data_IF_743302527651
#
_entry.id   IF_743302527651
#
_cell.length_a   1.000
_cell.length_b   1.000
_cell.length_c   1.000
_cell.angle_alpha   90.00
_cell.angle_beta   90.00
_cell.angle_gamma   90.00
#
_symmetry.space_group_name_H-M   'P 1'
#
loop_
_entity.id
_entity.type
_entity.pdbx_description
1 polymer ?
#
# COMPACT_ATOMS: atom_id res chain seq x y z
N UNK A 1 -5.84 2.84 7.13
CA UNK A 1 -5.40 2.66 8.31
C UNK A 1 -5.12 0.83 8.42
N UNK A 2 -3.88 0.85 9.26
CA UNK A 2 -3.15 -0.64 9.20
C UNK A 2 -4.36 -2.08 9.87
N UNK A 3 -4.47 -3.24 8.98
CA UNK A 3 -4.55 -4.39 9.41
C UNK A 3 -3.40 -5.06 9.78
N UNK A 4 -3.28 -5.06 11.42
CA UNK A 4 -1.75 -5.64 11.90
C UNK A 4 -2.09 -7.17 11.61
N UNK A 5 -3.18 -7.42 11.68
CA UNK A 5 -3.59 -8.79 11.63
C UNK A 5 -3.26 -9.78 10.14
N UNK A 6 -3.78 -9.13 9.19
CA UNK A 6 -3.01 -9.47 7.58
C UNK A 6 -1.65 -9.53 7.36
N UNK A 7 -1.18 -8.50 8.03
CA UNK A 7 0.66 -7.92 8.25
C UNK A 7 1.10 -9.17 8.66
N UNK A 8 0.57 -9.54 10.28
CA UNK A 8 1.59 -10.65 10.71
C UNK A 8 0.79 -11.79 10.18
N UNK A 9 -0.72 -12.22 9.45
CA UNK A 9 -0.26 -13.48 7.95
C UNK A 9 0.46 -13.22 7.43
N UNK A 10 0.81 -12.77 6.53
CA UNK A 10 1.43 -12.14 5.17
C UNK A 10 2.85 -12.82 5.97
N UNK A 11 3.75 -12.30 6.78
CA UNK A 11 4.79 -12.52 7.40
C UNK A 11 4.71 -14.13 6.94
N UNK A 12 3.56 -14.69 8.74
CA UNK A 12 3.84 -15.95 8.58
C UNK A 12 3.78 -17.28 7.07
N UNK A 13 2.82 -16.55 6.23
CA UNK A 13 2.48 -17.03 4.78
C UNK A 13 4.10 -17.19 4.28
N UNK A 14 5.10 -16.19 4.73
CA UNK A 14 6.42 -15.80 3.77
C UNK A 14 7.74 -16.20 4.38
N UNK A 15 7.27 -16.42 5.54
CA UNK A 15 8.59 -16.68 6.65
C UNK A 15 9.39 -15.41 7.01
N UNK A 16 9.89 -15.53 8.29
CA UNK A 16 10.46 -14.33 8.94
C UNK A 16 11.46 -13.83 8.27
N UNK A 17 12.20 -14.45 7.72
CA UNK A 17 13.33 -14.20 6.74
C UNK A 17 13.05 -13.55 5.41
N UNK A 18 12.49 -13.94 4.99
CA UNK A 18 12.14 -13.25 3.85
C UNK A 18 10.98 -12.03 3.65
N UNK A 19 10.20 -11.91 4.79
CA UNK A 19 9.28 -10.89 5.18
C UNK A 19 9.80 -9.52 5.07
N UNK A 20 11.47 -9.19 5.60
CA UNK A 20 11.60 -8.15 5.61
C UNK A 20 12.25 -7.45 4.05
N UNK A 21 12.84 -8.38 2.80
CA UNK A 21 13.18 -7.83 1.88
C UNK A 21 11.94 -7.85 0.87
N UNK A 22 10.99 -8.88 1.07
CA UNK A 22 10.13 -8.59 0.44
C UNK A 22 8.90 -7.31 0.68
N UNK A 23 9.02 -6.65 1.69
CA UNK A 23 8.24 -5.66 2.56
C UNK A 23 9.09 -4.62 2.10
N UNK A 24 10.17 -4.58 1.92
CA UNK A 24 11.17 -3.50 1.02
C UNK A 24 10.32 -3.04 -0.57
N UNK A 25 11.05 -4.23 -0.88
CA UNK A 25 10.59 -3.95 -2.48
C UNK A 25 9.26 -4.11 -2.87
N UNK A 26 7.94 -4.22 -1.63
CA UNK A 26 6.46 -3.75 -2.32
C UNK A 26 6.53 -2.53 -1.62
N UNK A 27 6.80 -2.07 -0.63
CA UNK A 27 6.88 -0.42 -0.45
C UNK A 27 7.55 0.02 -1.41
N UNK A 28 8.59 -0.02 -2.44
CA UNK A 28 8.94 0.69 -3.16
C UNK A 28 8.19 0.58 -4.43
N UNK A 29 7.76 -0.36 -4.64
CA UNK A 29 7.14 -0.51 -5.82
C UNK A 29 5.68 0.13 -6.17
N UNK A 30 4.89 -0.11 -4.68
CA UNK A 30 3.79 0.79 -4.56
C UNK A 30 4.09 2.51 -4.56
N UNK A 31 5.03 2.78 -4.07
CA UNK A 31 5.77 4.31 -3.51
C UNK A 31 5.51 5.03 -4.54
N UNK A 32 6.47 4.18 -6.01
CA UNK A 32 6.42 4.90 -7.72
C UNK A 32 5.14 4.73 -8.17
N UNK A 33 4.19 3.68 -7.97
CA UNK A 33 3.21 3.67 -8.79
C UNK A 33 2.09 4.65 -7.77
N UNK A 34 2.12 5.27 -7.04
CA UNK A 34 1.76 6.31 -6.02
C UNK A 34 1.81 7.45 -6.39
N UNK A 35 3.37 7.95 -6.55
CA UNK A 35 3.96 9.31 -7.18
C UNK A 35 3.27 9.67 -8.35
N UNK A 36 3.19 8.85 -9.68
CA UNK A 36 3.22 8.47 -10.62
C UNK A 36 1.76 8.94 -11.24
N UNK A 37 0.92 8.48 -10.17
CA UNK A 37 -0.82 8.75 -10.49
C UNK A 37 -1.13 9.73 -11.51
N UNK A 38 -1.68 9.71 -12.25
CA UNK A 38 -2.40 11.07 -13.18
C UNK A 38 -3.71 10.68 -13.68
N UNK A 39 -4.21 11.99 -13.92
CA UNK A 39 -5.83 11.79 -14.31
C UNK A 39 -5.87 11.70 -15.81
N UNK A 40 -4.60 11.97 -16.45
CA UNK A 40 -4.90 12.56 -18.20
C UNK A 40 -5.14 11.02 -18.75
N UNK A 41 -5.07 10.08 -18.17
CA UNK A 41 -4.87 8.49 -18.98
C UNK A 41 -6.32 7.92 -18.14
N UNK A 42 -7.46 7.44 -18.22
CA UNK A 42 -8.38 7.27 -17.41
C UNK A 42 -8.48 5.64 -17.32
N UNK A 43 -7.89 4.64 -18.76
CA UNK A 43 -7.56 3.39 -18.35
C UNK A 43 -6.34 2.68 -18.08
N UNK A 44 -4.89 3.59 -17.84
CA UNK A 44 -4.19 3.80 -17.53
C UNK A 44 -3.84 3.85 -15.50
N UNK A 45 -4.78 4.80 -15.68
CA UNK A 45 -5.29 5.28 -13.59
C UNK A 45 -6.01 3.97 -13.28
N UNK A 46 -7.01 3.32 -13.76
CA UNK A 46 -7.96 2.26 -13.41
C UNK A 46 -6.54 1.13 -13.22
N UNK A 47 -5.68 0.94 -14.17
CA UNK A 47 -4.86 -0.09 -13.91
C UNK A 47 -3.87 -0.17 -12.36
N UNK A 48 -3.41 1.43 -12.47
CA UNK A 48 -2.41 1.95 -11.42
C UNK A 48 -3.27 1.78 -10.63
N UNK A 49 -4.67 2.02 -10.25
CA UNK A 49 -5.62 2.02 -8.92
C UNK A 49 -6.02 0.70 -8.65
N UNK A 50 -5.88 -0.07 -9.22
CA UNK A 50 -5.82 -1.51 -9.46
C UNK A 50 -4.69 -2.52 -8.40
N UNK A 51 -3.62 -1.94 -9.48
CA UNK A 51 -2.37 -2.51 -9.04
C UNK A 51 -2.31 -2.53 -7.70
N UNK A 52 -2.57 -0.87 -7.46
CA UNK A 52 -2.24 -0.39 -5.93
C UNK A 52 -3.21 -0.74 -4.41
N UNK A 53 -4.58 -0.89 -4.64
CA UNK A 53 -5.84 -1.85 -4.38
C UNK A 53 -5.07 -3.13 -3.85
N UNK A 54 -4.78 -3.91 -5.03
CA UNK A 54 -4.18 -5.38 -4.29
C UNK A 54 -3.24 -5.11 -3.85
N UNK A 55 -1.48 -4.11 -3.95
CA UNK A 55 -0.61 -4.73 -3.08
C UNK A 55 -1.21 -3.52 -1.33
N UNK A 56 -2.19 -2.68 -1.42
CA UNK A 56 -2.58 -2.29 -0.05
C UNK A 56 -3.63 -3.26 0.32
N UNK A 57 -4.13 -4.19 -0.12
CA UNK A 57 -5.01 -5.25 0.80
C UNK A 57 -4.08 -6.34 1.30
N UNK A 58 -2.92 -6.52 0.30
CA UNK A 58 -1.75 -7.32 0.57
C UNK A 58 -1.11 -7.06 2.05
N UNK A 59 -0.52 -5.91 1.98
CA UNK A 59 -0.09 -5.47 3.25
C UNK A 59 -0.62 -5.36 4.21
N UNK A 60 -1.91 -4.68 4.30
CA UNK A 60 -3.03 -4.44 5.54
C UNK A 60 -2.95 -2.89 5.78
N UNK A 61 -3.00 -2.01 4.37
CA UNK A 61 -3.23 -0.89 4.20
C UNK A 61 -4.76 -0.68 3.90
N UNK A 62 -5.75 -1.55 4.82
CA UNK A 62 -7.06 -1.26 4.49
C UNK A 62 -7.57 0.10 4.02
N UNK A 63 -7.17 1.01 4.57
CA UNK A 63 -7.84 2.68 4.20
C UNK A 63 -7.28 2.87 2.74
N UNK A 64 -5.82 2.27 2.17
CA UNK A 64 -5.67 2.93 0.89
C UNK A 64 -6.59 2.12 -0.06
N UNK A 65 -6.38 0.66 0.40
CA UNK A 65 -7.11 -0.40 -0.58
C UNK A 65 -8.71 0.16 -0.97
N UNK A 66 -9.47 0.55 0.27
CA UNK A 66 -10.47 1.37 0.34
C UNK A 66 -11.03 3.08 -0.75
N UNK A 67 -9.71 3.50 -0.92
CA UNK A 67 -10.25 4.64 -1.87
C UNK A 67 -9.48 4.45 -3.01
N UNK A 68 -8.73 3.13 -3.52
CA UNK A 68 -8.63 2.90 -4.54
C UNK A 68 -9.92 1.68 -4.76
N UNK A 69 -10.05 0.81 -4.18
CA UNK A 69 -11.82 0.75 -4.66
C UNK A 69 -12.74 2.01 -5.14
N UNK A 70 -12.84 2.96 -4.13
CA UNK A 70 -13.34 3.77 -4.61
C UNK A 70 -13.39 4.69 -5.55
N UNK A 71 -11.94 5.14 -5.94
CA UNK A 71 -11.63 5.52 -7.10
C UNK A 71 -11.77 5.01 -8.68
N UNK A 72 -11.78 3.38 -8.84
CA UNK A 72 -12.07 2.54 -9.47
C UNK A 72 -13.47 2.23 -9.91
N UNK A 73 -14.65 2.27 -8.87
CA UNK A 73 -15.92 2.25 -9.07
C UNK A 73 -16.76 4.00 -9.78
N UNK A 74 -15.97 4.76 -9.61
CA UNK A 74 -16.00 6.14 -9.62
C UNK A 74 -15.43 6.50 -11.35
N UNK A 75 -14.24 5.63 -11.61
CA UNK A 75 -14.08 5.65 -13.02
C UNK A 75 -15.01 4.70 -14.08
N UNK A 76 -15.11 3.34 -13.58
CA UNK A 76 -16.02 2.54 -13.99
C UNK A 76 -17.73 3.64 -14.62
N UNK A 77 -18.06 4.18 -13.29
CA UNK A 77 -19.00 5.57 -13.54
C UNK A 77 -18.87 6.30 -14.59
N UNK A 78 -17.86 6.82 -14.82
CA UNK A 78 -17.33 7.99 -15.89
C UNK A 78 -17.48 9.01 -14.92
N UNK A 79 -17.06 9.41 -13.81
CA UNK A 79 -16.95 10.11 -12.81
C UNK A 79 -15.75 10.81 -12.58
N UNK A 80 -14.71 10.73 -13.05
CA UNK A 80 -12.75 11.03 -12.92
C UNK A 80 -12.89 12.02 -12.24
N UNK A 81 -13.88 13.34 -11.96
CA UNK A 81 -13.67 14.11 -11.56
C UNK A 81 -13.51 13.54 -9.75
N UNK A 82 -14.12 12.84 -9.35
CA UNK A 82 -15.02 11.96 -8.14
C UNK A 82 -13.44 11.47 -7.48
N UNK A 83 -11.96 11.44 -8.52
CA UNK A 83 -11.29 10.63 -7.77
C UNK A 83 -10.38 11.95 -7.28
N UNK A 84 -10.06 11.91 -6.20
CA UNK A 84 -9.29 12.60 -6.04
C UNK A 84 -7.62 12.17 -5.68
N UNK A 85 -6.55 12.29 -6.39
CA UNK A 85 -5.27 11.61 -6.18
C UNK A 85 -4.79 12.03 -4.83
N UNK A 86 -4.65 13.23 -4.74
CA UNK A 86 -3.73 13.89 -3.32
C UNK A 86 -4.47 13.18 -2.23
N UNK A 87 -5.66 12.78 -2.37
CA UNK A 87 -6.04 11.81 -1.12
C UNK A 87 -5.81 10.79 -1.04
N UNK A 88 -5.39 10.09 -2.11
CA UNK A 88 -5.04 8.38 -2.35
C UNK A 88 -3.27 8.84 -1.99
N UNK A 89 -2.54 9.76 -2.43
CA UNK A 89 -1.21 10.29 -2.07
C UNK A 89 -0.94 10.11 -0.40
N UNK A 90 -1.47 10.91 0.25
CA UNK A 90 -1.94 11.24 1.83
C UNK A 90 -1.94 10.20 2.22
N UNK A 91 -3.06 9.27 1.97
CA UNK A 91 -3.72 8.20 2.62
C UNK A 91 -2.16 7.08 2.47
N UNK A 92 -1.49 7.02 1.41
CA UNK A 92 -0.41 6.23 1.22
C UNK A 92 0.85 6.72 2.23
N UNK A 93 1.15 7.87 2.43
CA UNK A 93 2.21 8.50 2.89
C UNK A 93 1.66 7.98 4.47
N UNK A 94 0.86 8.26 5.06
CA UNK A 94 0.47 8.30 6.46
C UNK A 94 0.44 6.61 6.53
N UNK A 95 -0.02 5.72 5.94
CA UNK A 95 -0.37 4.45 5.93
C UNK A 95 1.52 4.12 6.62
N UNK A 96 2.03 4.27 5.09
CA UNK A 96 3.72 4.08 5.51
C UNK A 96 4.36 4.30 6.49
N UNK A 97 3.72 5.84 7.02
CA UNK A 97 5.19 6.33 8.56
C UNK A 97 4.18 5.57 9.43
N UNK A 98 2.65 5.21 9.66
CA UNK A 98 2.09 3.92 10.77
C UNK A 98 2.92 3.13 10.41
N UNK A 99 2.55 2.53 9.32
CA UNK A 99 3.50 0.87 9.00
C UNK A 99 4.69 1.26 9.98
N UNK A 100 5.82 1.30 9.35
CA UNK A 100 7.29 1.66 9.38
C UNK A 100 7.46 2.18 11.19
N UNK A 101 6.98 2.92 11.91
CA UNK A 101 6.68 3.09 13.08
C UNK A 101 6.48 1.61 13.82
N UNK A 102 5.22 1.05 13.86
CA UNK A 102 4.39 0.14 14.57
C UNK A 102 4.92 -1.24 14.29
N UNK A 103 5.91 -1.50 12.62
CA UNK A 103 6.16 -2.85 12.35
C UNK A 103 6.32 -3.89 13.60
N UNK A 104 7.63 -3.28 13.96
CA UNK A 104 8.34 -3.94 15.22
C UNK A 104 7.53 -4.34 15.99
N UNK A 105 6.79 -3.71 16.73
CA UNK A 105 5.95 -4.03 17.56
C UNK A 105 4.94 -5.23 17.32
N UNK A 106 4.00 -5.26 16.38
CA UNK A 106 3.56 -6.35 15.56
C UNK A 106 3.78 -7.61 15.02
N UNK A 107 5.30 -7.28 14.43
CA UNK A 107 5.78 -8.62 14.15
C UNK A 107 6.79 -9.00 15.06
N UNK A 108 7.32 -8.66 16.07
CA UNK A 108 8.46 -9.46 16.82
C UNK A 108 9.55 -8.32 16.05
N UNK A 109 10.70 -7.73 17.22
CA UNK A 109 11.73 -7.70 17.02
C UNK A 109 13.01 -8.15 16.35
N UNK A 110 12.71 -9.55 15.83
CA UNK A 110 13.81 -10.09 14.94
C UNK A 110 13.84 -9.80 13.38
N UNK A 111 12.94 -8.49 13.26
CA UNK A 111 12.86 -8.15 12.15
C UNK A 111 13.50 -6.75 11.89
N UNK A 112 13.61 -5.94 12.73
CA UNK A 112 14.09 -4.72 12.12
C UNK A 112 15.76 -4.85 11.98
N UNK A 113 16.23 -5.52 12.25
CA UNK A 113 17.55 -5.67 12.07
C UNK A 113 18.12 -5.24 10.67
N UNK A 114 17.11 -5.73 9.50
CA UNK A 114 18.19 -5.94 8.12
C UNK A 114 17.34 -3.92 7.78
N UNK A 115 15.93 -3.56 8.18
CA UNK A 115 15.41 -2.91 7.59
C UNK A 115 15.86 -1.29 8.14
N UNK A 116 17.28 -1.51 8.53
CA UNK A 116 17.17 0.01 9.50
C UNK A 116 19.36 0.11 8.74
N UNK A 117 20.00 -0.23 7.94
CA UNK A 117 21.33 -0.06 7.82
C UNK A 117 21.37 -0.03 6.05
N UNK A 118 21.06 1.47 5.87
CA UNK A 118 21.51 2.01 4.80
C UNK A 118 21.54 3.74 5.15
#
# INVERSE_FOLDING_TARGET
>A
MIDWGRVVQLRDEVGAAEFGPLLELFLDEVEVVVMRLQAADPAKLADDLHFIRGSAANLGFSGLAALCRDAETALARRMPQAVCLDRLRGCYARSKQIFLRDLAHAVGPDLIRDIGAA
#
